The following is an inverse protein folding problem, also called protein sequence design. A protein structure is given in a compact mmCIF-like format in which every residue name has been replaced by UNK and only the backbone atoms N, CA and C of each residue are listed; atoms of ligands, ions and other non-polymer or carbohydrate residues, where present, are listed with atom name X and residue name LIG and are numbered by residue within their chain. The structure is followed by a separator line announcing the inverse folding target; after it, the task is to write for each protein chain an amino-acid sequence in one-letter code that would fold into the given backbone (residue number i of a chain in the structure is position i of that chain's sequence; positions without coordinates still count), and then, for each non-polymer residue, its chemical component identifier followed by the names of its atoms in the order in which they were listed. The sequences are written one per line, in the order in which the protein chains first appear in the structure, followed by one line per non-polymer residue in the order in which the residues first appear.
data_IF_092799173173
#
_entry.id   IF_092799173173
#
_cell.length_a   1.000
_cell.length_b   1.000
_cell.length_c   1.000
_cell.angle_alpha   90.00
_cell.angle_beta   90.00
_cell.angle_gamma   90.00
#
_symmetry.space_group_name_H-M   'P 1'
#
loop_
_entity.id
_entity.type
_entity.pdbx_description
1 polymer ?
#
# COMPACT_ATOMS: atom_id res chain seq x y z
N UNK A 1 -20.26 39.46 -8.46
CA UNK A 1 -19.14 38.45 -7.69
C UNK A 1 -18.02 39.52 -6.86
N UNK A 2 -18.21 39.40 -5.72
CA UNK A 2 -17.81 40.63 -5.02
C UNK A 2 -16.23 40.28 -4.89
N UNK A 3 -14.98 40.56 -5.89
CA UNK A 3 -13.92 40.23 -5.41
C UNK A 3 -13.38 40.92 -3.99
N UNK A 4 -13.06 39.85 -3.29
CA UNK A 4 -12.53 40.20 -1.49
C UNK A 4 -11.12 40.99 -2.44
N UNK A 5 -10.83 42.16 -1.99
CA UNK A 5 -9.19 42.35 -2.10
C UNK A 5 -8.74 42.28 -0.31
N UNK A 6 -8.04 40.92 -0.84
CA UNK A 6 -7.10 40.42 -0.08
C UNK A 6 -5.77 41.44 0.66
N UNK A 7 -5.65 41.30 1.88
CA UNK A 7 -4.09 42.18 1.92
C UNK A 7 -3.19 41.48 1.26
N UNK A 8 -2.01 41.80 0.61
CA UNK A 8 -0.87 41.50 -0.33
C UNK A 8 0.29 40.93 1.15
N UNK A 9 0.21 40.49 2.07
CA UNK A 9 0.92 40.50 3.02
C UNK A 9 0.72 38.65 3.52
N UNK A 10 -0.45 38.53 3.11
CA UNK A 10 -1.07 37.05 3.66
C UNK A 10 -0.29 36.21 2.40
N UNK A 11 -0.27 36.88 1.42
CA UNK A 11 0.71 35.94 0.52
C UNK A 11 1.68 35.57 0.88
N UNK A 12 2.45 36.61 1.53
CA UNK A 12 3.91 36.45 1.49
C UNK A 12 4.29 35.47 2.86
N UNK A 13 3.44 35.85 3.67
CA UNK A 13 3.50 35.74 5.35
C UNK A 13 2.77 34.45 5.93
N UNK A 14 1.99 33.81 4.76
CA UNK A 14 0.87 32.53 5.06
C UNK A 14 0.83 31.94 3.51
N UNK A 15 1.33 32.22 2.29
CA UNK A 15 0.39 31.59 1.47
C UNK A 15 2.18 30.41 0.94
N UNK A 16 3.21 30.97 0.76
CA UNK A 16 4.52 31.00 0.55
C UNK A 16 4.95 30.24 1.65
N UNK A 17 4.98 30.97 2.89
CA UNK A 17 5.25 29.59 4.17
C UNK A 17 5.05 28.42 4.14
N UNK A 18 3.59 28.52 4.26
CA UNK A 18 2.80 27.27 3.88
C UNK A 18 3.40 25.91 2.97
N UNK A 19 3.63 26.65 1.58
CA UNK A 19 4.28 25.52 0.62
C UNK A 19 5.17 25.16 1.36
N UNK A 20 6.34 25.76 1.35
CA UNK A 20 7.73 26.08 1.97
C UNK A 20 7.88 24.95 3.27
N UNK A 21 6.47 25.09 4.24
CA UNK A 21 6.72 24.05 5.40
C UNK A 21 6.15 22.64 4.81
N UNK A 22 4.67 22.60 4.17
CA UNK A 22 4.97 21.25 3.49
C UNK A 22 5.66 20.17 2.76
N UNK A 23 6.48 21.04 2.25
CA UNK A 23 7.14 20.49 1.31
C UNK A 23 8.39 20.14 2.04
N UNK A 24 9.28 20.65 2.82
CA UNK A 24 10.05 20.18 4.52
C UNK A 24 9.55 19.34 4.77
N UNK A 25 8.37 19.29 5.23
CA UNK A 25 7.56 18.32 6.26
C UNK A 25 7.31 17.08 5.64
N UNK A 26 7.41 17.11 4.63
CA UNK A 26 7.34 15.90 3.41
C UNK A 26 8.50 15.05 3.08
N UNK A 27 9.80 16.09 3.43
CA UNK A 27 10.75 15.37 2.93
C UNK A 27 11.53 14.73 4.51
N UNK A 28 11.07 15.26 5.78
CA UNK A 28 11.50 15.11 7.21
C UNK A 28 10.97 13.65 6.97
N UNK A 29 9.81 13.44 7.09
CA UNK A 29 8.59 12.91 7.42
C UNK A 29 9.15 11.12 6.07
N UNK A 30 9.83 11.35 4.94
CA UNK A 30 10.29 10.52 4.10
C UNK A 30 11.20 9.74 5.14
N UNK A 31 12.54 10.81 5.60
CA UNK A 31 13.85 10.53 6.26
C UNK A 31 13.41 9.82 7.25
N UNK A 32 12.28 10.23 8.05
CA UNK A 32 12.24 9.49 9.58
C UNK A 32 11.91 7.88 9.41
N UNK A 33 10.59 8.08 8.15
CA UNK A 33 10.31 6.50 7.80
C UNK A 33 11.12 5.72 7.82
N UNK A 34 12.39 6.09 6.80
CA UNK A 34 13.26 5.24 6.54
C UNK A 34 14.46 4.69 7.81
N UNK A 35 14.33 5.80 8.62
CA UNK A 35 15.28 5.50 9.92
C UNK A 35 14.62 4.73 10.76
N UNK A 36 13.19 4.58 10.90
CA UNK A 36 11.89 3.77 11.56
C UNK A 36 11.87 2.46 10.87
N UNK A 37 11.87 2.77 9.64
CA UNK A 37 12.13 0.91 9.00
C UNK A 37 12.35 0.02 9.88
N UNK A 38 11.92 -1.11 10.53
CA UNK A 38 12.29 -2.09 10.95
C UNK A 38 12.87 -2.90 10.55
N UNK A 39 13.77 -4.09 10.20
CA UNK A 39 13.81 -4.84 9.35
C UNK A 39 13.48 -5.84 10.61
N UNK A 40 12.05 -6.42 10.29
CA UNK A 40 12.09 -7.58 11.20
C UNK A 40 12.19 -8.77 10.56
N UNK A 41 13.31 -9.65 11.54
CA UNK A 41 13.80 -10.96 11.09
C UNK A 41 12.57 -11.94 11.45
N UNK A 42 12.60 -12.27 10.16
CA UNK A 42 11.42 -13.10 9.76
C UNK A 42 11.75 -14.78 10.04
N UNK A 43 10.96 -15.26 10.44
CA UNK A 43 11.28 -16.92 11.07
C UNK A 43 12.20 -17.74 9.84
N UNK A 44 13.42 -18.22 9.69
CA UNK A 44 13.87 -19.20 8.82
C UNK A 44 12.87 -20.24 8.09
N UNK A 45 11.92 -20.68 9.24
CA UNK A 45 11.11 -21.87 8.62
C UNK A 45 10.08 -20.83 7.36
N UNK A 46 9.54 -19.78 7.85
CA UNK A 46 8.58 -18.94 6.81
C UNK A 46 8.85 -18.82 5.82
N UNK A 47 10.60 -18.27 5.54
CA UNK A 47 10.96 -17.68 4.82
C UNK A 47 11.46 -18.64 3.70
N UNK A 48 11.56 -20.52 4.46
CA UNK A 48 11.96 -21.74 3.62
C UNK A 48 10.62 -22.01 2.80
N UNK A 49 9.30 -21.52 3.35
CA UNK A 49 7.94 -22.01 2.85
C UNK A 49 7.64 -20.76 1.97
N UNK A 50 7.89 -19.79 1.95
CA UNK A 50 7.55 -18.83 1.17
C UNK A 50 8.48 -19.03 -0.24
N UNK A 51 9.44 -19.27 -0.22
CA UNK A 51 10.49 -19.85 -1.47
C UNK A 51 10.17 -21.04 -1.78
N UNK A 52 9.14 -21.92 -1.24
CA UNK A 52 8.67 -23.55 -1.11
C UNK A 52 7.81 -23.16 -2.60
N UNK A 53 6.90 -22.28 -2.33
CA UNK A 53 5.93 -21.60 -2.35
C UNK A 53 6.09 -21.43 -3.96
N UNK A 54 6.83 -19.71 -3.85
CA UNK A 54 7.33 -19.63 -4.63
C UNK A 54 7.87 -20.33 -6.01
N UNK A 55 9.03 -21.50 -5.53
CA UNK A 55 9.46 -22.62 -6.67
C UNK A 55 8.54 -23.16 -7.14
N UNK A 56 7.52 -23.95 -7.00
CA UNK A 56 6.09 -24.06 -7.23
C UNK A 56 5.31 -23.41 -8.06
N UNK A 57 5.08 -22.14 -7.93
CA UNK A 57 4.61 -21.46 -8.96
C UNK A 57 5.58 -20.83 -10.13
N UNK A 58 6.99 -20.74 -9.88
CA UNK A 58 7.85 -20.72 -11.11
C UNK A 58 7.46 -22.12 -11.95
N UNK A 59 7.57 -22.96 -11.56
CA UNK A 59 7.61 -24.35 -12.01
C UNK A 59 5.84 -24.73 -12.97
N UNK A 60 5.01 -24.24 -12.24
CA UNK A 60 3.57 -24.09 -12.86
C UNK A 60 3.73 -23.14 -14.12
N UNK A 61 4.40 -21.55 -13.88
CA UNK A 61 4.31 -20.75 -14.76
C UNK A 61 5.38 -20.89 -16.16
N UNK A 62 6.27 -21.34 -15.74
CA UNK A 62 7.60 -21.68 -16.34
C UNK A 62 8.17 -23.03 -16.93
N UNK A 63 7.26 -23.84 -16.46
CA UNK A 63 7.69 -25.62 -16.31
C UNK A 63 7.99 -26.01 -17.84
N UNK A 64 7.34 -25.18 -19.11
CA UNK A 64 7.40 -25.35 -20.11
C UNK A 64 8.93 -25.49 -20.80
N UNK A 65 9.64 -24.67 -20.37
CA UNK A 65 10.99 -25.04 -20.75
C UNK A 65 12.24 -25.91 -20.11
N UNK A 66 11.48 -26.89 -19.22
CA UNK A 66 12.48 -28.15 -18.86
C UNK A 66 11.92 -29.11 -19.15
N UNK A 67 12.67 -30.02 -19.54
CA UNK A 67 12.99 -31.28 -20.10
C UNK A 67 11.76 -32.20 -19.30
N UNK A 68 10.72 -33.14 -20.39
CA UNK A 68 9.56 -33.74 -19.72
C UNK A 68 9.74 -34.25 -18.73
N UNK A 69 11.05 -35.15 -18.57
CA UNK A 69 11.51 -35.68 -17.54
C UNK A 69 11.93 -35.03 -16.48
N UNK A 70 12.38 -33.92 -16.74
CA UNK A 70 12.58 -33.21 -15.25
C UNK A 70 11.56 -32.38 -15.05
N UNK A 71 10.78 -31.91 -14.95
CA UNK A 71 9.41 -31.42 -15.02
C UNK A 71 8.59 -32.61 -14.18
N UNK A 72 8.65 -34.06 -14.22
CA UNK A 72 7.69 -34.54 -13.49
C UNK A 72 8.50 -34.96 -12.59
N UNK A 73 10.15 -35.12 -12.16
CA UNK A 73 10.20 -35.44 -11.01
C UNK A 73 10.28 -34.17 -10.34
N UNK A 74 10.29 -32.76 -10.76
CA UNK A 74 10.09 -31.78 -9.85
C UNK A 74 8.46 -31.83 -9.60
N UNK A 75 7.75 -32.04 -10.15
CA UNK A 75 6.16 -32.25 -9.82
C UNK A 75 5.75 -33.68 -9.11
N UNK A 76 6.23 -34.31 -9.19
CA UNK A 76 6.85 -35.66 -8.57
C UNK A 76 6.99 -35.01 -6.87
N UNK A 77 8.12 -34.64 -6.48
CA UNK A 77 8.47 -33.86 -5.09
C UNK A 77 7.55 -32.97 -4.63
N UNK A 78 7.33 -32.16 -5.34
CA UNK A 78 5.75 -31.53 -4.14
C UNK A 78 4.68 -32.00 -4.61
N UNK A 79 3.98 -32.82 -4.99
CA UNK A 79 2.42 -33.03 -5.05
C UNK A 79 2.49 -34.73 -4.82
N UNK A 80 3.74 -35.77 -4.56
CA UNK A 80 3.63 -36.79 -4.41
C UNK A 80 2.65 -37.43 -2.76
N UNK A 81 1.80 -38.08 -2.86
CA UNK A 81 0.84 -38.53 -1.86
C UNK A 81 1.17 -38.52 -0.55
N UNK A 82 2.31 -39.52 -0.44
CA UNK A 82 3.01 -39.88 0.96
C UNK A 82 4.06 -38.95 1.64
N UNK A 83 5.04 -38.34 0.47
CA UNK A 83 6.23 -37.97 0.54
C UNK A 83 6.61 -36.35 0.06
N UNK A 84 5.09 -35.60 -0.72
CA UNK A 84 5.36 -34.39 -0.80
C UNK A 84 5.57 -33.14 -0.34
N UNK A 85 6.44 -32.58 -1.07
CA UNK A 85 6.62 -31.29 0.55
C UNK A 85 5.14 -31.01 0.83
N UNK A 86 4.11 -30.79 0.29
CA UNK A 86 2.91 -29.48 0.78
C UNK A 86 2.30 -31.00 1.64
N UNK A 87 2.38 -31.91 1.33
CA UNK A 87 1.51 -33.16 2.55
C UNK A 87 2.20 -33.51 4.20
N UNK A 88 3.35 -33.44 3.22
CA UNK A 88 4.53 -33.84 4.67
C UNK A 88 4.61 -32.59 5.77
N UNK A 89 4.40 -31.49 4.88
CA UNK A 89 4.91 -30.36 6.04
C UNK A 89 3.56 -29.82 6.38
N UNK A 90 2.80 -30.63 7.14
CA UNK A 90 1.54 -30.22 7.98
C UNK A 90 2.07 -29.05 9.18
N UNK A 91 2.15 -28.12 9.15
CA UNK A 91 2.62 -27.17 9.52
C UNK A 91 1.02 -26.70 10.32
N UNK A 92 1.02 -26.62 12.09
CA UNK A 92 -0.10 -26.52 12.64
C UNK A 92 -0.22 -24.81 11.90
N UNK A 93 -1.60 -24.53 11.38
CA UNK A 93 -2.30 -23.29 11.30
C UNK A 93 -2.13 -23.13 12.60
N UNK A 94 -1.20 -21.45 12.83
CA UNK A 94 -1.94 -20.49 14.11
C UNK A 94 -3.14 -20.28 14.22
N UNK A 95 -3.59 -20.72 13.41
CA UNK A 95 -5.80 -20.77 13.30
C UNK A 95 -6.09 -22.08 13.59
N UNK A 96 -6.76 -22.07 15.11
CA UNK A 96 -7.56 -23.36 14.66
C UNK A 96 -8.55 -23.20 13.89
N UNK A 97 -8.94 -24.38 13.38
CA UNK A 97 -10.39 -24.42 12.55
C UNK A 97 -11.56 -23.13 12.62
N UNK A 98 -11.82 -23.04 11.33
CA UNK A 98 -12.77 -22.02 10.62
C UNK A 98 -14.16 -22.04 11.17
N UNK A 99 -14.52 -23.26 11.99
CA UNK A 99 -16.31 -23.68 12.91
C UNK A 99 -15.77 -22.78 14.10
N UNK A 100 -14.97 -22.58 14.99
CA UNK A 100 -14.90 -21.90 16.66
C UNK A 100 -14.08 -20.61 16.25
N UNK A 101 -14.30 -20.24 14.75
CA UNK A 101 -13.41 -18.78 15.13
C UNK A 101 -13.54 -17.49 15.11
N UNK A 102 -15.02 -17.48 14.83
CA UNK A 102 -16.11 -16.21 14.99
C UNK A 102 -15.47 -14.77 16.10
N UNK A 103 -15.43 -16.10 17.52
CA UNK A 103 -15.43 -15.39 19.20
C UNK A 103 -14.10 -15.02 19.05
N UNK A 104 -13.19 -16.45 18.97
CA UNK A 104 -11.69 -16.31 18.61
C UNK A 104 -10.77 -15.06 18.07
N UNK A 105 -11.36 -14.61 17.12
CA UNK A 105 -10.82 -13.63 16.43
C UNK A 105 -10.67 -12.20 17.16
N UNK A 106 -11.40 -12.21 18.16
CA UNK A 106 -11.78 -11.03 18.31
C UNK A 106 -11.01 -11.15 19.65
N UNK A 107 -10.79 -12.42 20.21
CA UNK A 107 -9.62 -12.32 21.39
C UNK A 107 -8.01 -12.04 21.27
N UNK A 108 -7.74 -12.84 20.23
CA UNK A 108 -6.71 -13.20 19.74
C UNK A 108 -5.90 -11.93 18.90
N UNK A 109 -6.82 -11.57 17.71
CA UNK A 109 -7.04 -9.88 17.92
C UNK A 109 -6.51 -8.76 18.99
N UNK A 110 -6.97 -8.96 20.85
CA UNK A 110 -6.70 -8.55 21.79
C UNK A 110 -5.25 -9.35 22.34
N UNK A 111 -4.80 -10.62 22.15
CA UNK A 111 -3.80 -10.84 22.80
C UNK A 111 -2.86 -10.65 21.65
N UNK A 112 -2.60 -10.69 20.61
CA UNK A 112 -1.19 -10.18 19.77
C UNK A 112 -1.27 -8.85 19.45
N UNK A 113 -1.17 -7.91 20.49
CA UNK A 113 -0.83 -6.70 20.43
C UNK A 113 0.68 -6.50 19.24
N UNK A 114 1.12 -7.19 18.79
CA UNK A 114 2.41 -6.72 18.02
C UNK A 114 2.43 -6.76 16.77
N UNK A 115 1.65 -7.60 16.02
CA UNK A 115 1.19 -7.48 15.19
C UNK A 115 0.15 -6.51 14.20
N UNK A 116 -1.07 -6.54 15.40
CA UNK A 116 -1.96 -5.44 15.20
C UNK A 116 -1.64 -4.21 15.40
N UNK A 117 -0.87 -3.99 16.40
CA UNK A 117 0.11 -2.62 16.19
C UNK A 117 0.97 -2.40 15.39
N UNK A 118 1.38 -3.13 14.82
CA UNK A 118 2.49 -3.00 13.64
C UNK A 118 1.96 -2.37 12.53
N UNK A 119 0.70 -3.29 12.05
CA UNK A 119 -0.17 -2.88 10.92
C UNK A 119 -0.20 -1.23 11.14
N UNK A 120 -0.86 -1.45 12.09
CA UNK A 120 -1.46 0.38 13.15
C UNK A 120 -0.49 0.97 13.25
N UNK A 121 0.23 1.08 13.55
CA UNK A 121 2.09 1.81 13.60
C UNK A 121 2.28 2.33 12.12
N UNK A 122 2.32 1.53 11.07
CA UNK A 122 2.56 1.70 9.70
C UNK A 122 1.65 2.60 9.12
N UNK A 123 0.25 2.35 9.68
CA UNK A 123 -0.44 3.54 8.62
C UNK A 123 -0.46 4.50 9.76
N UNK A 124 -0.74 4.66 11.08
CA UNK A 124 -0.77 5.74 12.25
C UNK A 124 0.57 6.42 11.59
N UNK A 125 1.75 6.02 11.50
CA UNK A 125 3.07 6.87 10.92
C UNK A 125 2.62 7.77 9.84
N UNK A 126 1.74 7.27 9.17
CA UNK A 126 1.16 7.92 7.48
C UNK A 126 0.36 9.07 8.10
N UNK A 127 -1.18 8.61 9.10
CA UNK A 127 -1.91 9.40 9.18
C UNK A 127 -1.96 10.83 10.01
N UNK A 128 -1.43 10.71 11.36
CA UNK A 128 -1.22 11.06 12.34
C UNK A 128 -0.05 11.91 11.62
N UNK A 129 0.89 12.21 11.26
CA UNK A 129 1.64 13.55 10.91
C UNK A 129 0.40 14.57 10.49
N UNK A 130 0.00 14.18 9.50
CA UNK A 130 -0.66 15.20 8.37
C UNK A 130 -1.82 15.81 9.12
N UNK A 131 -2.48 14.82 10.33
CA UNK A 131 -3.35 15.65 10.46
C UNK A 131 -3.06 16.26 12.16
N UNK A 132 -1.92 16.36 12.44
CA UNK A 132 -1.04 16.96 13.96
C UNK A 132 -1.16 18.34 13.41
N UNK A 133 -0.44 18.08 11.71
CA UNK A 133 -0.02 20.01 11.43
C UNK A 133 -1.29 19.87 11.05
N UNK A 134 -2.17 19.67 10.13
CA UNK A 134 -3.54 20.30 9.73
C UNK A 134 -4.16 21.20 10.62
N UNK A 135 -4.22 20.31 12.30
CA UNK A 135 -4.63 20.76 13.58
C UNK A 135 -3.81 22.22 13.82
N UNK A 136 -2.49 22.07 13.73
CA UNK A 136 -1.73 23.28 13.86
C UNK A 136 -1.79 24.21 13.46
N UNK A 137 -1.99 24.48 11.92
CA UNK A 137 -1.58 25.61 11.05
C UNK A 137 -3.37 25.81 10.99
N UNK A 138 -4.90 24.53 11.52
CA UNK A 138 -5.72 25.91 11.90
C UNK A 138 -5.92 26.54 13.09
N UNK A 139 -4.97 26.17 14.06
CA UNK A 139 -4.72 27.18 15.51
C UNK A 139 -4.15 27.93 15.17
N UNK A 140 -2.74 28.20 14.42
CA UNK A 140 -2.00 28.94 14.43
C UNK A 140 -2.49 30.49 13.40
N UNK A 141 -3.27 29.64 11.88
CA UNK A 141 -3.72 30.47 10.99
C UNK A 141 -4.96 30.46 10.82
N UNK A 142 -5.78 30.61 12.04
CA UNK A 142 -7.63 30.70 12.14
C UNK A 142 -7.73 32.29 11.51
N UNK A 143 -9.03 32.18 11.35
CA UNK A 143 -9.95 33.61 11.34
C UNK A 143 -9.13 34.49 9.80
N UNK A 144 -8.81 34.19 9.12
CA UNK A 144 -8.46 34.68 7.47
C UNK A 144 -8.59 34.29 6.52
N UNK A 145 -8.69 34.55 5.60
CA UNK A 145 -8.99 34.07 4.19
C UNK A 145 -7.74 33.84 3.29
N UNK A 146 -7.40 32.82 2.45
CA UNK A 146 -5.66 32.89 2.44
C UNK A 146 -5.94 32.86 0.36
N UNK A 147 -7.06 32.09 0.06
CA UNK A 147 -6.72 32.34 -1.52
C UNK A 147 -8.10 31.89 -1.92
N UNK A 148 -8.50 32.03 -3.14
CA UNK A 148 -9.55 31.73 -4.22
C UNK A 148 -9.09 30.47 -4.88
N UNK A 149 -9.81 29.66 -5.17
CA UNK A 149 -9.64 28.32 -6.22
C UNK A 149 -10.18 28.46 -7.70
N UNK A 150 -9.60 28.39 -8.62
CA UNK A 150 -9.90 29.08 -9.91
C UNK A 150 -11.35 28.23 -10.50
N UNK A 151 -11.82 27.14 -9.91
CA UNK A 151 -13.16 26.49 -10.16
C UNK A 151 -13.91 26.45 -9.08
N UNK A 152 -15.71 26.19 -9.08
CA UNK A 152 -16.61 26.38 -8.35
C UNK A 152 -16.69 25.17 -7.72
N UNK A 153 -16.65 25.07 -6.52
CA UNK A 153 -17.03 24.33 -5.20
C UNK A 153 -18.59 24.18 -4.79
N UNK A 154 -19.20 22.99 -4.95
CA UNK A 154 -20.29 23.09 -4.27
C UNK A 154 -20.43 23.32 -2.56
N UNK A 155 -21.32 24.18 -2.70
CA UNK A 155 -21.84 24.23 -0.92
C UNK A 155 -21.71 23.12 -0.17
N UNK A 156 -21.89 21.99 -0.05
CA UNK A 156 -21.63 21.19 0.93
C UNK A 156 -19.97 20.88 1.62
N UNK A 157 -19.30 21.68 0.80
CA UNK A 157 -17.51 21.49 0.83
C UNK A 157 -17.49 22.68 1.71
N UNK A 158 -18.39 23.79 2.09
CA UNK A 158 -18.43 24.75 2.72
C UNK A 158 -17.68 24.81 4.20
N UNK A 159 -18.10 24.20 4.98
CA UNK A 159 -18.16 24.05 6.67
C UNK A 159 -16.43 23.45 6.86
N UNK A 160 -15.83 22.48 5.73
CA UNK A 160 -14.86 21.84 5.37
C UNK A 160 -13.81 23.00 4.90
N UNK A 161 -14.21 24.09 4.30
CA UNK A 161 -13.17 24.70 3.36
C UNK A 161 -12.83 26.05 4.36
N UNK A 162 -13.73 26.45 5.15
CA UNK A 162 -13.69 27.89 5.42
C UNK A 162 -13.55 27.47 7.20
N UNK A 163 -13.28 26.54 7.38
CA UNK A 163 -13.01 25.94 9.21
C UNK A 163 -12.31 26.96 9.32
N UNK A 164 -12.57 27.85 10.58
CA UNK A 164 -11.75 29.09 11.45
C UNK A 164 -12.06 30.11 10.62
N UNK A 165 -13.43 30.84 9.95
CA UNK A 165 -13.59 32.15 8.82
C UNK A 165 -15.34 31.74 9.10
N UNK A 166 -15.71 31.32 10.33
CA UNK A 166 -17.65 30.74 10.41
C UNK A 166 -18.49 32.06 10.17
N UNK A 167 -18.01 33.73 10.81
CA UNK A 167 -18.61 34.79 10.63
C UNK A 167 -19.61 34.83 9.55
N UNK A 168 -18.30 34.75 7.65
CA UNK A 168 -18.70 35.42 6.79
C UNK A 168 -20.35 34.03 5.69
N UNK A 169 -20.96 33.88 6.43
CA UNK A 169 -22.09 32.37 5.74
C UNK A 169 -22.49 32.89 4.49
N UNK A 170 -22.59 34.28 4.12
CA UNK A 170 -22.87 34.59 2.96
C UNK A 170 -21.79 34.52 1.62
N UNK A 171 -20.50 33.83 1.87
CA UNK A 171 -19.37 34.07 1.13
C UNK A 171 -19.40 32.65 0.21
N UNK A 172 -18.88 32.46 -0.91
CA UNK A 172 -19.09 31.65 -2.22
C UNK A 172 -18.00 30.61 -1.68
N UNK A 173 -17.91 29.48 -1.44
CA UNK A 173 -17.59 27.70 -1.65
C UNK A 173 -16.19 28.15 -2.19
N UNK A 174 -15.36 29.19 -2.98
CA UNK A 174 -14.59 28.77 -3.85
C UNK A 174 -13.15 29.77 -3.09
N UNK A 175 -13.75 30.28 -1.79
CA UNK A 175 -12.85 30.99 -0.71
C UNK A 175 -12.19 29.97 -0.06
N UNK A 176 -10.90 29.82 0.25
CA UNK A 176 -10.39 29.26 1.37
C UNK A 176 -9.37 29.41 2.63
N UNK A 177 -10.02 28.73 3.58
CA UNK A 177 -8.80 28.80 4.69
C UNK A 177 -7.56 28.47 4.48
N UNK A 178 -6.62 28.74 6.15
CA UNK A 178 -5.42 28.51 5.86
C UNK A 178 -5.33 27.14 5.50
N UNK A 179 -6.21 26.36 6.75
CA UNK A 179 -6.23 24.74 6.70
C UNK A 179 -6.70 23.76 5.43
N UNK A 180 -7.35 24.64 4.30
CA UNK A 180 -7.61 24.11 3.34
C UNK A 180 -6.39 24.23 2.07
N UNK A 181 -6.41 25.50 2.11
CA UNK A 181 -4.91 25.41 1.20
C UNK A 181 -3.26 24.29 1.94
N UNK A 182 -3.24 23.71 3.04
CA UNK A 182 -2.58 23.29 3.29
C UNK A 182 -3.25 21.33 2.95
N UNK A 183 -4.50 21.69 3.07
CA UNK A 183 -4.69 19.89 2.53
C UNK A 183 -4.72 19.67 1.07
N UNK A 184 -4.44 20.86 0.74
CA UNK A 184 -4.70 21.05 -1.16
C UNK A 184 -3.04 21.02 -1.39
N UNK A 185 -2.05 21.42 -0.24
CA UNK A 185 -0.69 21.21 -1.00
C UNK A 185 0.07 19.92 -0.76
N UNK A 186 -0.40 19.23 0.51
CA UNK A 186 -0.66 17.85 0.65
C UNK A 186 -0.76 16.76 -0.74
N UNK A 187 -1.94 16.74 -1.35
CA UNK A 187 -2.50 16.33 -2.35
C UNK A 187 -1.39 16.53 -3.54
N UNK A 188 -1.34 18.20 -3.62
CA UNK A 188 -0.68 18.25 -5.21
C UNK A 188 0.49 17.66 -5.11
N UNK A 189 1.32 18.15 -3.79
CA UNK A 189 3.08 17.57 -3.35
C UNK A 189 2.90 16.37 -4.11
N UNK A 190 2.36 15.51 -3.76
CA UNK A 190 2.82 14.27 -3.72
C UNK A 190 3.36 13.49 -5.03
N UNK A 191 2.86 13.99 -6.54
CA UNK A 191 3.62 13.47 -7.19
C UNK A 191 5.01 14.36 -7.46
N UNK A 192 5.23 15.66 -6.51
CA UNK A 192 6.42 16.38 -6.26
C UNK A 192 7.50 15.82 -5.59
N UNK A 193 6.89 15.09 -4.76
CA UNK A 193 7.75 14.31 -3.81
C UNK A 193 8.24 12.88 -4.69
N UNK A 194 7.58 12.38 -5.48
CA UNK A 194 7.89 11.18 -6.47
C UNK A 194 9.65 11.43 -7.38
N UNK A 195 9.36 12.62 -7.94
CA UNK A 195 10.40 13.67 -8.93
C UNK A 195 11.57 13.74 -7.75
N UNK A 196 11.70 14.45 -6.44
CA UNK A 196 12.30 14.52 -6.04
C UNK A 196 13.05 13.50 -5.57
N UNK A 197 12.08 12.63 -4.64
CA UNK A 197 13.29 11.25 -3.76
C UNK A 197 13.26 10.18 -4.60
N UNK A 198 12.26 9.87 -5.75
CA UNK A 198 12.39 8.66 -6.68
C UNK A 198 11.33 7.97 -5.91
N UNK A 199 11.20 6.69 -6.83
CA UNK A 199 10.30 5.97 -6.86
C UNK A 199 10.08 5.22 -5.11
N UNK A 200 11.35 4.76 -4.36
CA UNK A 200 11.07 4.37 -3.19
C UNK A 200 9.85 5.06 -1.93
N UNK A 201 9.41 5.85 -2.05
CA UNK A 201 8.83 7.25 -1.61
C UNK A 201 7.82 6.05 -0.59
N UNK A 202 7.60 6.44 0.58
CA UNK A 202 7.42 6.40 1.80
C UNK A 202 5.96 7.69 1.74
N UNK A 203 6.47 8.82 1.22
CA UNK A 203 5.46 9.97 0.71
C UNK A 203 4.44 9.43 0.16
N UNK A 204 4.38 8.52 -0.84
CA UNK A 204 3.44 8.15 -1.92
C UNK A 204 2.65 7.05 -1.53
N UNK A 205 2.23 6.59 -0.08
CA UNK A 205 1.25 5.76 0.69
C UNK A 205 0.01 6.37 0.44
N UNK A 206 -1.03 5.83 -0.30
CA UNK A 206 -2.39 6.41 -0.79
C UNK A 206 -3.00 6.35 0.78
N UNK A 207 -3.45 7.55 1.16
CA UNK A 207 -4.37 7.51 2.45
C UNK A 207 -5.66 6.85 1.85
N UNK A 208 -5.80 5.62 2.35
CA UNK A 208 -7.49 5.01 2.65
C UNK A 208 -7.86 5.08 1.60
N UNK A 209 -8.28 4.99 0.72
CA UNK A 209 -9.23 5.53 -0.27
C UNK A 209 -9.30 3.86 -1.82
N UNK A 210 -7.92 3.45 -1.73
CA UNK A 210 -7.57 2.78 -2.65
C UNK A 210 -7.52 0.86 -2.46
N UNK A 211 -7.58 0.32 -1.43
CA UNK A 211 -7.35 -0.68 -0.91
C UNK A 211 -8.73 -1.42 -0.85
N UNK A 212 -9.47 -1.36 -1.65
CA UNK A 212 -10.35 -2.44 -1.35
C UNK A 212 -10.32 -3.55 -2.82
N UNK A 213 -9.30 -2.99 -3.34
CA UNK A 213 -8.12 -4.38 -4.05
C UNK A 213 -7.23 -4.51 -3.81
N UNK A 214 -6.90 -6.25 -3.22
CA UNK A 214 -6.08 -6.86 -2.80
C UNK A 214 -5.05 -6.62 -3.60
N UNK A 215 -3.57 -5.68 -2.40
CA UNK A 215 -2.45 -5.46 -2.91
C UNK A 215 -1.60 -7.02 -3.52
N UNK A 216 -1.21 -7.15 -4.71
CA UNK A 216 -0.69 -8.04 -5.68
C UNK A 216 1.13 -7.81 -5.00
N UNK A 217 1.28 -7.95 -4.40
CA UNK A 217 2.53 -8.34 -3.68
C UNK A 217 2.63 -8.33 -1.71
N UNK A 218 2.11 -8.83 -1.12
CA UNK A 218 1.61 -9.26 0.52
C UNK A 218 0.41 -9.11 0.67
N UNK A 219 0.34 -10.70 0.55
CA UNK A 219 -0.93 -11.71 1.01
C UNK A 219 -0.72 -11.22 2.28
N UNK A 220 -2.33 -10.86 3.33
CA UNK A 220 -1.94 -11.38 4.81
C UNK A 220 -1.44 -12.79 4.72
N UNK A 221 -0.91 -13.23 5.79
CA UNK A 221 -0.52 -14.62 6.17
C UNK A 221 -1.60 -15.19 5.89
N UNK A 222 -1.80 -15.85 4.87
CA UNK A 222 -2.83 -16.93 4.55
C UNK A 222 -2.41 -17.92 5.42
N UNK A 223 -3.08 -18.64 6.05
CA UNK A 223 -2.81 -20.36 6.75
C UNK A 223 -2.05 -21.36 5.55
N UNK A 224 -0.89 -21.06 6.28
CA UNK A 224 0.26 -21.36 4.83
C UNK A 224 -0.39 -22.73 4.31
N UNK A 225 -1.10 -23.54 5.39
CA UNK A 225 -1.27 -24.67 4.74
C UNK A 225 -2.12 -24.95 3.87
N UNK A 226 -2.91 -23.84 4.09
CA UNK A 226 -4.24 -23.74 2.55
C UNK A 226 -3.76 -22.96 1.50
N UNK A 227 -2.36 -22.23 2.17
CA UNK A 227 -1.74 -21.97 0.45
C UNK A 227 -1.28 -23.29 0.09
N UNK A 228 -0.55 -24.31 0.74
CA UNK A 228 -0.01 -25.40 0.09
C UNK A 228 -1.46 -26.25 -0.40
N UNK A 229 -2.29 -26.39 0.22
CA UNK A 229 -3.23 -26.91 -0.30
C UNK A 229 -3.59 -26.50 -1.46
N UNK A 230 -3.72 -25.72 -1.66
CA UNK A 230 -4.22 -24.63 -3.50
C UNK A 230 -3.14 -24.77 -4.39
N UNK A 231 -1.53 -24.52 -3.82
CA UNK A 231 -0.64 -24.83 -4.75
C UNK A 231 -0.56 -26.78 -4.83
N UNK A 232 -0.61 -27.37 -4.39
CA UNK A 232 -1.19 -28.72 -4.38
C UNK A 232 -2.25 -29.15 -5.78
N UNK A 233 -3.22 -28.56 -5.24
CA UNK A 233 -4.17 -28.64 -6.61
C UNK A 233 -3.90 -27.82 -7.81
N UNK A 234 -3.52 -26.74 -7.01
CA UNK A 234 -3.22 -26.26 -8.87
C UNK A 234 -2.07 -26.97 -9.36
N UNK A 235 -1.05 -27.25 -8.86
CA UNK A 235 0.07 -28.23 -9.41
C UNK A 235 -0.28 -29.46 -10.02
N UNK A 236 -1.22 -30.14 -9.83
CA UNK A 236 -1.82 -31.59 -9.78
C UNK A 236 -2.40 -31.61 -11.88
N UNK A 237 -3.28 -30.31 -12.18
CA UNK A 237 -4.20 -30.17 -12.62
C UNK A 237 -2.84 -29.91 -13.96
N UNK A 238 -1.83 -29.36 -13.91
CA UNK A 238 -1.25 -28.62 -14.98
C UNK A 238 -0.40 -29.90 -15.60
N UNK A 239 -0.41 -30.18 -16.59
CA UNK A 239 0.34 -31.00 -18.02
C UNK A 239 1.29 -30.15 -18.55
N UNK A 240 2.57 -31.23 -19.18
CA UNK A 240 3.66 -30.25 -19.44
C UNK A 240 3.62 -30.35 -21.00
N UNK A 241 3.51 -28.71 -20.98
CA UNK A 241 4.35 -28.61 -22.72
C UNK A 241 5.41 -28.25 -23.42
N UNK A 242 5.70 -28.60 -23.80
CA UNK A 242 7.23 -28.63 -24.27
C UNK A 242 7.21 -27.72 -25.00
N UNK A 243 7.68 -26.19 -25.00
CA UNK A 243 7.70 -25.04 -25.35
C UNK A 243 9.18 -25.26 -27.06
N UNK A 244 10.30 -25.87 -26.29
CA UNK A 244 11.10 -26.31 -27.51
C UNK A 244 11.11 -27.63 -28.33
N UNK A 245 10.54 -27.65 -28.59
CA UNK A 245 9.97 -29.18 -29.41
C UNK A 245 10.26 -28.78 -30.89
N UNK A 246 9.61 -27.67 -31.30
CA UNK A 246 10.08 -27.27 -32.71
C UNK A 246 11.25 -26.26 -33.02
N UNK A 247 11.84 -25.94 -32.28
CA UNK A 247 12.70 -24.75 -32.22
C UNK A 247 13.78 -24.59 -33.05
N UNK A 248 14.02 -26.04 -33.52
CA UNK A 248 14.77 -25.99 -34.25
C UNK A 248 14.34 -25.93 -36.13
N UNK A 249 13.04 -25.88 -36.47
CA UNK A 249 12.47 -25.19 -37.57
C UNK A 249 11.90 -23.74 -37.50
N UNK A 250 11.69 -23.24 -36.05
CA UNK A 250 11.56 -22.04 -35.93
C UNK A 250 12.81 -21.18 -36.27
N UNK A 251 13.93 -21.73 -35.83
CA UNK A 251 15.20 -20.71 -36.08
C UNK A 251 15.55 -20.89 -37.74
N UNK A 252 15.44 -22.14 -38.00
CA UNK A 252 15.32 -22.37 -39.63
C UNK A 252 14.60 -21.41 -40.68
N UNK A 253 13.22 -21.23 -40.39
CA UNK A 253 12.52 -19.99 -41.13
C UNK A 253 13.16 -19.00 -41.12
N UNK A 254 13.12 -18.63 -39.85
CA UNK A 254 13.97 -17.01 -39.35
C UNK A 254 15.49 -16.58 -40.01
N UNK A 255 16.09 -17.46 -40.40
CA UNK A 255 17.26 -17.23 -41.19
C UNK A 255 17.32 -17.75 -42.85
N UNK A 256 16.42 -18.00 -43.32
CA UNK A 256 15.54 -17.84 -44.56
C UNK A 256 15.25 -16.41 -45.13
#
# INVERSE_FOLDING_TARGET
MAELFLDPAIRSWVFLPLVIITFLFGVIRHYTTIIFASDKKSELENISDSHALLRSRLLRENGKYLPVRAFRMRKYFFNHKEHGFFRTQKRESQVGNPMTGSIISFVDFLLDPSMASEMLKSNALNMVPMIVIGSWINWAFSGFLTTKVPFPLTYRFKPMLQRGCESLSSLNASWVSSASWYFLNIFGLRSMYGLVLGSDNAAEQPMFLTDQAPPTSGQPPQDMQKAFKAEWEALEVIEHQWALADVENRLLTRTK
#
